data_IF_684776946710
#
_entry.id   IF_684776946710
#
_cell.length_a   1.000
_cell.length_b   1.000
_cell.length_c   1.000
_cell.angle_alpha   90.00
_cell.angle_beta   90.00
_cell.angle_gamma   90.00
#
_symmetry.space_group_name_H-M   'P 1'
#
loop_
_entity.id
_entity.type
_entity.pdbx_description
1 polymer ?
#
# COMPACT_ATOMS: atom_id res chain seq x y z
N UNK A 1 -1.37 2.77 -15.19
CA UNK A 1 -2.12 2.97 -14.05
C UNK A 1 -2.71 1.51 -13.85
N UNK A 2 -2.72 0.58 -12.74
CA UNK A 2 -3.32 -0.53 -12.42
C UNK A 2 -4.48 0.19 -12.04
N UNK A 3 -5.58 -0.49 -13.03
CA UNK A 3 -7.32 -0.57 -12.28
C UNK A 3 -7.33 -1.37 -10.96
N UNK A 4 -7.60 -0.40 -9.72
CA UNK A 4 -7.62 -0.99 -8.62
C UNK A 4 -9.34 -1.02 -8.54
N UNK A 5 -9.93 -0.85 -9.43
CA UNK A 5 -11.56 -0.94 -9.15
C UNK A 5 -11.79 -2.32 -8.84
N UNK A 6 -11.44 -3.33 -9.71
CA UNK A 6 -12.40 -4.49 -9.71
C UNK A 6 -11.55 -5.75 -9.23
N UNK A 7 -10.61 -5.36 -8.66
CA UNK A 7 -9.83 -6.94 -8.20
C UNK A 7 -10.25 -7.31 -7.46
N UNK A 8 -10.10 -8.38 -7.44
CA UNK A 8 -10.42 -9.32 -6.26
C UNK A 8 -9.82 -9.98 -5.28
N UNK A 9 -9.81 -9.67 -4.05
CA UNK A 9 -8.99 -9.74 -2.78
C UNK A 9 -9.53 -11.08 -2.22
N UNK A 10 -8.41 -11.52 -1.48
CA UNK A 10 -8.76 -12.99 -1.21
C UNK A 10 -7.45 -12.75 0.43
N UNK A 11 -7.58 -13.30 1.72
CA UNK A 11 -7.66 -13.15 2.81
C UNK A 11 -6.07 -13.75 2.13
N UNK A 12 -5.04 -13.30 2.69
CA UNK A 12 -3.82 -13.99 2.88
C UNK A 12 -3.34 -15.49 3.43
N UNK A 13 -4.32 -15.90 4.66
CA UNK A 13 -4.63 -17.50 4.95
C UNK A 13 -4.95 -18.16 4.17
N UNK A 14 -5.90 -17.68 3.22
CA UNK A 14 -6.93 -18.67 2.35
C UNK A 14 -6.02 -18.90 0.91
N UNK A 15 -4.85 -17.58 0.67
CA UNK A 15 -4.67 -18.09 -1.02
C UNK A 15 -3.65 -19.41 -0.89
N UNK A 16 -3.87 -19.42 -2.35
CA UNK A 16 -2.86 -20.59 -2.60
C UNK A 16 -2.36 -20.12 -3.90
N UNK A 17 -1.13 -21.52 -4.17
CA UNK A 17 -0.54 -21.50 -5.18
C UNK A 17 0.13 -19.75 -5.42
N UNK A 18 1.03 -19.04 -4.30
CA UNK A 18 1.43 -18.29 -4.64
C UNK A 18 2.93 -18.44 -4.58
N UNK A 19 3.76 -17.70 -5.66
CA UNK A 19 4.83 -18.11 -5.72
C UNK A 19 6.40 -17.89 -4.55
N UNK A 20 6.83 -19.07 -4.30
CA UNK A 20 7.86 -18.55 -2.88
C UNK A 20 8.54 -16.72 -2.84
N UNK A 21 8.66 -16.68 -4.08
CA UNK A 21 9.59 -15.59 -4.96
C UNK A 21 8.77 -13.90 -4.49
N UNK A 22 7.84 -14.58 -4.54
CA UNK A 22 6.76 -13.37 -4.60
C UNK A 22 6.04 -13.43 -3.34
N UNK A 23 5.73 -14.61 -2.47
CA UNK A 23 5.29 -14.26 -1.29
C UNK A 23 6.36 -14.30 0.14
N UNK A 24 7.65 -13.79 -0.15
CA UNK A 24 8.38 -12.84 0.42
C UNK A 24 7.82 -11.28 0.54
N UNK A 25 7.39 -10.69 -0.98
CA UNK A 25 7.17 -9.20 -0.93
C UNK A 25 5.87 -9.19 -0.20
N UNK A 26 4.72 -10.45 -0.31
CA UNK A 26 3.34 -10.10 -0.04
C UNK A 26 3.40 -10.47 1.46
N UNK A 27 3.66 -11.26 2.31
CA UNK A 27 3.81 -11.37 3.27
C UNK A 27 5.39 -11.02 4.26
N UNK A 28 5.58 -9.76 4.41
CA UNK A 28 6.21 -9.49 5.30
C UNK A 28 5.79 -8.29 6.56
N UNK A 29 6.65 -8.77 7.94
CA UNK A 29 6.55 -7.70 8.60
C UNK A 29 7.04 -6.57 8.86
N UNK A 30 8.19 -6.35 7.38
CA UNK A 30 8.86 -5.32 7.40
C UNK A 30 8.26 -4.40 7.17
N UNK A 31 8.84 -2.92 6.89
CA UNK A 31 8.44 -1.40 5.92
C UNK A 31 8.54 -2.34 4.95
N UNK A 32 7.67 -2.28 4.05
CA UNK A 32 8.48 -2.49 2.47
C UNK A 32 9.52 -1.12 2.39
N UNK A 33 9.17 -0.01 2.61
CA UNK A 33 10.25 1.04 2.14
C UNK A 33 11.90 0.31 2.76
N UNK A 34 11.65 0.26 3.61
CA UNK A 34 12.92 -0.59 4.65
C UNK A 34 13.44 -1.69 3.87
N UNK A 35 13.23 -2.43 3.32
CA UNK A 35 13.03 -3.79 1.95
C UNK A 35 13.78 -3.27 1.01
N UNK A 36 13.18 -1.97 0.26
CA UNK A 36 13.36 -1.76 -1.06
C UNK A 36 14.61 -1.15 -1.12
N UNK A 37 15.28 -0.47 0.19
CA UNK A 37 15.99 0.45 0.59
C UNK A 37 17.51 -0.11 1.03
N UNK A 38 17.44 -1.56 1.06
CA UNK A 38 18.29 -3.05 1.40
C UNK A 38 18.35 -3.43 -0.06
N UNK A 39 17.49 -3.31 -1.07
CA UNK A 39 17.68 -3.89 -2.20
C UNK A 39 18.50 -3.37 -2.72
N UNK A 40 18.36 -1.84 -3.23
CA UNK A 40 18.27 -0.97 -4.10
C UNK A 40 18.95 -0.09 -3.34
N UNK A 41 20.01 0.68 -4.05
CA UNK A 41 20.95 1.51 -3.89
C UNK A 41 20.34 3.48 -4.27
N UNK A 42 19.38 3.10 -5.62
CA UNK A 42 18.84 4.08 -5.80
C UNK A 42 17.39 4.81 -5.36
N UNK A 43 16.67 3.83 -4.41
CA UNK A 43 15.30 3.67 -4.30
C UNK A 43 14.85 4.87 -4.18
N UNK A 44 14.00 5.67 -5.11
CA UNK A 44 13.19 6.65 -4.95
C UNK A 44 11.85 6.41 -5.14
N UNK A 45 11.32 7.59 -4.39
CA UNK A 45 9.58 7.75 -4.16
C UNK A 45 9.46 8.79 -5.40
N UNK A 46 8.10 8.84 -6.50
CA UNK A 46 7.88 9.43 -7.39
C UNK A 46 5.99 9.57 -7.04
N UNK A 47 5.50 10.20 -6.55
CA UNK A 47 4.56 10.86 -6.21
C UNK A 47 3.73 11.39 -7.40
N UNK A 48 2.60 10.43 -8.09
CA UNK A 48 1.90 10.61 -9.34
C UNK A 48 0.34 11.20 -8.40
N UNK A 49 0.14 11.34 -7.52
CA UNK A 49 -1.53 11.59 -7.22
C UNK A 49 -0.98 11.90 -5.59
N UNK A 50 -1.88 13.09 -5.23
CA UNK A 50 -2.15 13.53 -3.87
C UNK A 50 -2.96 14.52 -3.53
N UNK A 51 -4.36 13.85 -3.64
CA UNK A 51 -5.64 14.93 -3.35
C UNK A 51 -6.60 14.52 -2.55
N UNK A 52 -7.09 15.56 -1.68
CA UNK A 52 -9.31 15.27 -1.72
C UNK A 52 -9.88 14.49 -2.67
N UNK A 53 -10.01 13.29 -2.54
CA UNK A 53 -10.86 12.46 -3.83
C UNK A 53 -11.77 11.40 -3.18
N UNK A 54 -12.75 11.53 -3.39
CA UNK A 54 -13.98 9.79 -3.29
C UNK A 54 -12.55 8.54 -3.33
N UNK A 55 -13.08 7.62 -2.34
CA UNK A 55 -11.96 6.37 -2.30
C UNK A 55 -13.27 5.66 -3.34
N UNK A 56 -12.92 4.66 -3.86
CA UNK A 56 -13.65 3.41 -4.45
C UNK A 56 -14.46 3.06 -3.37
N UNK A 57 -16.13 2.73 -3.82
CA UNK A 57 -17.20 1.82 -3.21
C UNK A 57 -16.56 0.40 -2.13
N UNK A 58 -15.48 -0.34 -2.61
CA UNK A 58 -15.04 -1.24 -1.99
C UNK A 58 -14.01 -0.81 -0.95
N UNK A 59 -13.09 0.31 -1.10
CA UNK A 59 -12.41 0.81 -0.09
C UNK A 59 -12.96 1.58 0.86
N UNK A 60 -14.43 1.91 0.90
CA UNK A 60 -15.14 2.16 2.09
C UNK A 60 -16.08 1.39 2.72
N UNK A 61 -15.99 0.49 2.05
CA UNK A 61 -16.66 -0.82 2.36
C UNK A 61 -15.64 -1.47 3.24
N UNK A 62 -14.76 -1.93 2.88
CA UNK A 62 -13.04 -2.30 3.48
C UNK A 62 -13.17 -1.10 5.17
N UNK A 63 -12.83 -0.08 4.75
CA UNK A 63 -12.22 1.17 6.12
C UNK A 63 -13.84 0.81 6.89
N UNK A 64 -14.86 1.31 6.47
CA UNK A 64 -15.89 1.20 7.18
C UNK A 64 -16.20 2.31 7.73
N UNK A 65 -15.87 3.78 6.97
CA UNK A 65 -15.82 5.03 6.80
C UNK A 65 -15.81 5.71 5.70
N UNK A 66 -16.98 6.66 5.63
CA UNK A 66 -17.61 7.55 4.54
C UNK A 66 -17.37 9.07 4.78
N UNK A 67 -15.72 8.64 5.49
CA UNK A 67 -15.16 10.02 5.92
C UNK A 67 -14.22 10.54 4.24
N UNK A 68 -14.21 11.91 4.26
CA UNK A 68 -13.33 12.73 3.11
C UNK A 68 -12.19 12.01 3.54
N UNK A 69 -11.64 11.50 2.16
CA UNK A 69 -10.02 11.08 2.01
C UNK A 69 -9.10 11.79 1.03
N UNK A 70 -8.12 12.01 1.51
CA UNK A 70 -7.00 12.18 0.79
C UNK A 70 -6.67 10.78 0.42
N UNK A 71 -6.73 10.76 -1.55
CA UNK A 71 -6.20 9.49 -2.34
C UNK A 71 -4.45 10.15 -1.88
N UNK A 72 -4.17 8.83 -1.86
CA UNK A 72 -2.02 8.60 -2.93
C UNK A 72 -2.01 7.76 -3.29
N UNK A 73 -1.41 8.29 -4.48
CA UNK A 73 -0.89 7.49 -5.30
C UNK A 73 0.78 7.53 -5.65
N UNK A 74 1.71 6.57 -5.37
CA UNK A 74 2.94 6.92 -5.68
C UNK A 74 3.89 5.55 -6.66
N UNK A 75 4.74 5.91 -6.97
CA UNK A 75 5.50 4.87 -7.71
C UNK A 75 6.83 4.73 -6.63
N UNK A 76 7.25 3.35 -6.44
CA UNK A 76 8.68 3.71 -5.37
C UNK A 76 9.84 2.58 -6.58
N UNK A 77 10.51 3.37 -6.87
CA UNK A 77 11.51 2.90 -7.99
C UNK A 77 13.11 2.29 -7.11
N UNK A 78 13.41 1.59 -8.15
CA UNK A 78 14.66 0.72 -8.07
C UNK A 78 15.35 0.38 -9.02
N UNK A 79 16.61 0.30 -9.52
CA UNK A 79 17.08 0.58 -10.68
C UNK A 79 17.01 1.20 -11.40
N UNK A 80 16.38 2.70 -11.25
CA UNK A 80 15.94 3.36 -11.94
C UNK A 80 14.58 2.85 -12.36
N UNK A 81 13.72 1.54 -12.42
CA UNK A 81 12.43 1.35 -12.62
C UNK A 81 11.35 1.36 -11.83
N UNK A 82 10.19 1.44 -11.90
CA UNK A 82 9.12 0.92 -11.45
C UNK A 82 9.28 0.12 -10.82
N UNK A 83 9.55 -0.55 -9.25
CA UNK A 83 9.10 -1.62 -8.98
C UNK A 83 7.75 -2.24 -7.87
N UNK A 84 7.30 -1.09 -7.69
CA UNK A 84 5.82 -0.82 -6.85
C UNK A 84 5.01 0.25 -7.19
N UNK A 85 3.84 -0.17 -7.00
CA UNK A 85 2.57 1.27 -7.32
C UNK A 85 2.19 0.85 -5.90
N UNK A 86 1.72 1.96 -5.32
CA UNK A 86 1.03 2.32 -4.31
C UNK A 86 0.37 3.22 -4.26
N UNK A 87 -1.43 2.60 -3.72
CA UNK A 87 -2.33 3.33 -3.29
C UNK A 87 -2.60 3.37 -2.01
N UNK A 88 -3.10 4.79 -1.51
CA UNK A 88 -3.61 5.38 0.06
C UNK A 88 -4.39 5.88 -0.14
N UNK A 89 -6.01 5.17 0.69
CA UNK A 89 -7.02 5.99 1.23
C UNK A 89 -6.76 6.33 2.70
N UNK A 90 -6.69 8.12 2.88
CA UNK A 90 -6.06 8.22 3.46
C UNK A 90 -7.42 8.83 4.41
N UNK A 91 -8.12 8.91 5.29
CA UNK A 91 -9.22 9.58 5.71
C UNK A 91 -8.73 10.85 6.38
N UNK A 92 -9.21 12.08 5.98
CA UNK A 92 -9.06 13.39 6.84
C UNK A 92 -9.60 13.23 8.44
N UNK A 93 -8.98 12.93 9.45
CA UNK A 93 -9.31 12.76 10.75
C UNK A 93 -7.87 14.09 11.31
N UNK A 94 -8.24 14.16 12.56
CA UNK A 94 -7.13 14.53 13.47
C UNK A 94 -5.69 13.39 14.13
N UNK A 95 -5.86 12.20 13.32
CA UNK A 95 -4.87 11.14 13.93
C UNK A 95 -4.04 10.99 12.52
N UNK A 96 -4.64 11.44 11.52
CA UNK A 96 -4.15 11.62 10.03
C UNK A 96 -3.13 12.34 9.59
N UNK A 97 -3.31 13.83 10.23
CA UNK A 97 -2.59 15.09 10.08
C UNK A 97 -1.28 14.82 9.85
N UNK A 98 -0.57 13.99 10.57
CA UNK A 98 1.29 13.63 10.64
C UNK A 98 1.34 12.78 8.83
N UNK A 99 0.45 11.84 8.27
CA UNK A 99 0.75 10.99 7.38
C UNK A 99 0.56 12.16 6.31
N UNK A 100 -0.46 12.81 6.15
CA UNK A 100 -0.95 13.85 5.01
C UNK A 100 0.14 14.87 4.87
N UNK A 101 1.00 14.82 5.79
CA UNK A 101 2.30 16.08 5.76
C UNK A 101 3.41 15.51 5.26
N UNK A 102 3.43 14.24 4.94
CA UNK A 102 4.74 13.19 4.61
C UNK A 102 5.53 13.59 3.41
N UNK A 103 4.19 14.69 2.41
CA UNK A 103 4.80 14.81 1.63
C UNK A 103 5.70 13.97 0.12
N UNK A 104 6.94 13.91 -0.31
CA UNK A 104 7.41 13.33 -0.99
C UNK A 104 8.05 11.75 -0.15
N UNK A 105 8.09 11.78 1.36
CA UNK A 105 8.47 10.76 1.68
C UNK A 105 7.34 9.47 1.84
N UNK A 106 8.27 8.46 1.91
CA UNK A 106 7.17 6.86 1.92
C UNK A 106 6.09 7.04 2.64
N UNK A 107 5.02 6.36 3.20
CA UNK A 107 4.34 5.93 3.67
C UNK A 107 4.71 5.34 4.94
N UNK A 108 5.54 4.07 4.08
CA UNK A 108 6.04 2.79 5.50
C UNK A 108 6.65 3.23 5.80
N UNK A 109 7.41 4.47 6.13
CA UNK A 109 8.01 5.31 7.55
C UNK A 109 7.50 5.70 8.23
N UNK A 110 6.02 6.32 8.26
CA UNK A 110 5.51 6.89 9.32
C UNK A 110 4.82 5.68 9.74
N UNK A 111 4.17 4.92 9.04
CA UNK A 111 3.37 3.53 9.85
C UNK A 111 3.64 2.61 9.91
N UNK A 112 5.60 2.48 10.40
CA UNK A 112 5.57 1.54 11.34
C UNK A 112 6.09 1.77 12.40
N UNK A 113 5.29 3.11 12.85
CA UNK A 113 5.25 3.52 14.20
C UNK A 113 4.65 2.39 15.29
N UNK A 114 5.03 2.35 16.10
CA UNK A 114 4.52 1.45 17.59
C UNK A 114 3.20 1.61 17.85
N UNK A 115 2.51 3.05 17.41
CA UNK A 115 1.21 3.45 17.90
C UNK A 115 -0.09 2.93 16.64
N UNK A 116 0.57 2.56 15.80
CA UNK A 116 0.10 2.19 14.68
C UNK A 116 -0.67 0.78 14.45
N UNK A 117 -1.65 -0.26 14.14
CA UNK A 117 -1.76 -1.49 14.20
C UNK A 117 -2.18 -1.49 12.60
N UNK A 118 -1.23 -2.45 12.22
CA UNK A 118 -2.27 -3.43 10.85
C UNK A 118 -2.99 -4.31 11.23
N UNK A 119 -3.57 -4.65 10.37
CA UNK A 119 -4.83 -5.41 10.17
C UNK A 119 -4.15 -6.42 9.62
N UNK A 120 -5.17 -7.67 9.08
CA UNK A 120 -5.21 -8.72 8.24
C UNK A 120 -4.38 -8.08 6.51
N UNK A 121 -3.80 -9.17 5.91
CA UNK A 121 -3.43 -8.79 5.07
C UNK A 121 -4.32 -9.53 3.95
N UNK A 122 -4.62 -8.92 2.71
CA UNK A 122 -5.38 -9.77 1.94
C UNK A 122 -4.31 -9.02 0.68
N UNK A 123 -4.70 -10.20 -0.67
CA UNK A 123 -3.74 -10.75 -1.90
C UNK A 123 -4.53 -10.33 -2.72
N UNK A 124 -4.04 -10.15 -4.01
CA UNK A 124 -4.47 -10.02 -5.53
C UNK A 124 -3.65 -10.55 -6.11
N UNK A 125 -4.53 -10.89 -7.20
CA UNK A 125 -3.58 -11.26 -8.84
C UNK A 125 -4.19 -10.94 -10.01
N UNK A 126 -3.60 -10.09 -10.91
CA UNK A 126 -4.29 -9.96 -11.91
C UNK A 126 -3.59 -9.95 -13.10
N UNK A 127 -3.39 -11.02 -14.22
CA UNK A 127 -2.37 -10.70 -14.96
C UNK A 127 -1.03 -11.32 -15.09
N UNK A 128 0.03 -10.42 -14.60
CA UNK A 128 1.22 -11.02 -14.22
C UNK A 128 1.69 -10.00 -12.41
N UNK A 129 0.60 -9.45 -12.54
CA UNK A 129 0.66 -8.38 -11.29
C UNK A 129 0.40 -8.85 -9.83
N UNK A 130 1.03 -9.55 -8.85
CA UNK A 130 0.78 -9.43 -7.31
C UNK A 130 0.38 -8.25 -6.67
N UNK A 131 -0.71 -8.18 -5.97
CA UNK A 131 -1.01 -7.34 -4.80
C UNK A 131 -1.56 -6.90 -3.26
N UNK A 132 -0.98 -7.04 -2.42
CA UNK A 132 -1.60 -6.93 -1.59
C UNK A 132 -1.85 -5.25 -0.97
N UNK A 133 -2.85 -5.79 0.20
CA UNK A 133 -3.91 -4.78 0.93
C UNK A 133 -3.41 -4.47 2.62
N UNK A 134 -3.46 -3.94 3.24
CA UNK A 134 -4.44 -4.03 4.34
C UNK A 134 -4.48 -2.71 4.78
N UNK A 135 -5.53 -2.47 6.51
CA UNK A 135 -5.97 -1.89 6.84
C UNK A 135 -5.27 -1.43 8.06
N UNK A 136 -4.51 0.07 8.12
CA UNK A 136 -3.87 0.27 9.72
C UNK A 136 -5.02 1.20 10.59
N UNK A 137 -4.58 0.97 11.12
CA UNK A 137 -5.36 1.84 12.15
C UNK A 137 -4.62 2.81 13.09
N UNK A 138 -4.87 4.22 13.37
CA UNK A 138 -4.41 5.20 14.12
C UNK A 138 -5.10 5.75 14.76
N UNK A 139 -5.15 5.92 16.09
CA UNK A 139 -6.34 5.94 16.93
C UNK A 139 -7.43 5.31 16.94
N UNK A 140 -8.29 6.51 16.38
CA UNK A 140 -10.50 5.55 16.47
C UNK A 140 -9.86 5.67 14.40
N UNK A 141 -8.86 5.85 13.66
CA UNK A 141 -8.93 6.03 12.43
C UNK A 141 -8.56 5.07 11.81
N UNK A 142 -8.95 4.43 10.48
CA UNK A 142 -8.79 3.21 10.04
C UNK A 142 -8.26 3.72 8.36
N UNK A 143 -6.87 3.63 7.83
CA UNK A 143 -6.71 3.99 6.23
C UNK A 143 -6.12 2.48 5.57
N UNK A 144 -6.21 2.33 4.27
CA UNK A 144 -6.29 1.55 3.69
C UNK A 144 -4.87 1.64 2.57
N UNK A 145 -3.90 0.81 3.09
CA UNK A 145 -2.51 0.69 2.06
C UNK A 145 -2.56 -0.59 1.21
N UNK A 146 -2.76 -0.05 -0.18
CA UNK A 146 -2.79 -1.06 -1.39
C UNK A 146 -1.02 -1.09 -2.36
N UNK A 147 -0.40 -1.95 -2.15
CA UNK A 147 0.44 -2.36 -2.64
C UNK A 147 0.34 -3.34 -4.17
N UNK A 148 1.29 -2.50 -4.90
CA UNK A 148 1.47 -3.71 -6.10
C UNK A 148 2.41 -4.22 -6.38
N UNK A 149 3.17 -5.24 -6.79
CA UNK A 149 4.41 -5.58 -6.79
C UNK A 149 4.76 -5.99 -8.63
N UNK A 150 5.57 -5.21 -8.95
CA UNK A 150 5.96 -5.21 -10.47
C UNK A 150 6.63 -6.74 -10.45
N UNK A 151 6.73 -7.28 -11.78
CA UNK A 151 7.27 -8.63 -12.05
C UNK A 151 9.04 -8.60 -11.99
N UNK A 152 9.73 -7.38 -12.22
CA UNK A 152 10.70 -6.64 -12.04
C UNK A 152 11.54 -6.71 -10.51
N UNK A 153 10.18 -6.89 -9.84
CA UNK A 153 10.90 -6.93 -8.37
C UNK A 153 11.38 -8.42 -7.89
N UNK A 154 10.44 -9.03 -8.13
CA UNK A 154 10.77 -10.62 -7.84
C UNK A 154 10.63 -11.81 -8.69
N UNK A 155 10.69 -11.46 -10.06
CA UNK A 155 11.13 -12.23 -11.11
C UNK A 155 12.67 -12.80 -11.04
#
# INVERSE_FOLDING_TARGET
MINTINLVWQDLNQASNVPTNVMTWLNDDQSLTAKLKQKFSDFSVNVLFQQQASPHTHEVEIMGSNKQCVIREVELLGDSQVVVFARSVIPLTNDTKEILSIGPKPLGEVLFNTSIKRGPLQITHTDAIWGRRSIFTIGNTKLLVSEFFMENLYA
#
